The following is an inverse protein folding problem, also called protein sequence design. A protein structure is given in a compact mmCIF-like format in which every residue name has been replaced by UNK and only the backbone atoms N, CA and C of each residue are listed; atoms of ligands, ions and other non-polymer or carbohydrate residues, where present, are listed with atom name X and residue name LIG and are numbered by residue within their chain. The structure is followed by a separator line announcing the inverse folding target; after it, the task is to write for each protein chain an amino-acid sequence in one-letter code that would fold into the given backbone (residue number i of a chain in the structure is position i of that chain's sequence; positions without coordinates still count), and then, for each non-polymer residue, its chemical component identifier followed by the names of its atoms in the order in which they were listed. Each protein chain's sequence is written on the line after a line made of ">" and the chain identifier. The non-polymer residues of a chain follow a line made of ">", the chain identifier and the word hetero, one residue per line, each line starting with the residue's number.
data_IF_147454267949
#
_entry.id   IF_147454267949
#
_cell.length_a   1.000
_cell.length_b   1.000
_cell.length_c   1.000
_cell.angle_alpha   90.00
_cell.angle_beta   90.00
_cell.angle_gamma   90.00
#
_symmetry.space_group_name_H-M   'P 1'
#
loop_
_entity.id
_entity.type
_entity.pdbx_description
1 polymer ?
#
# COMPACT_ATOMS: atom_id res chain seq x y z
N UNK A 1 -40.33 67.68 39.07
CA UNK A 1 -38.92 66.09 38.84
C UNK A 1 -38.48 66.06 37.49
N UNK A 2 -39.42 66.61 36.26
CA UNK A 2 -38.32 67.28 34.62
C UNK A 2 -37.11 68.69 34.95
N UNK A 3 -37.58 69.31 35.95
CA UNK A 3 -36.67 70.54 36.33
C UNK A 3 -35.23 70.14 36.53
N UNK A 4 -35.23 68.67 37.10
CA UNK A 4 -33.71 68.87 37.52
C UNK A 4 -33.00 67.90 36.48
N UNK A 5 -33.91 67.38 35.32
CA UNK A 5 -33.30 66.13 34.26
C UNK A 5 -32.39 67.63 33.43
N UNK A 6 -33.43 68.81 33.29
CA UNK A 6 -32.99 70.11 32.01
C UNK A 6 -32.01 70.32 32.94
N UNK A 7 -31.41 70.31 34.01
CA UNK A 7 -30.31 71.15 35.06
C UNK A 7 -29.23 70.40 34.48
N UNK A 8 -28.97 68.61 34.71
CA UNK A 8 -27.99 68.53 34.51
C UNK A 8 -27.68 68.05 32.88
N UNK A 9 -28.98 68.77 32.06
CA UNK A 9 -28.54 68.33 30.69
C UNK A 9 -27.96 69.49 30.19
N UNK A 10 -28.32 70.73 31.05
CA UNK A 10 -27.28 71.95 29.96
C UNK A 10 -26.51 72.63 30.78
N UNK A 11 -25.60 71.23 31.49
CA UNK A 11 -24.30 71.76 31.62
C UNK A 11 -23.13 70.94 30.72
N UNK A 12 -23.52 69.75 29.79
CA UNK A 12 -23.09 69.36 28.88
C UNK A 12 -22.37 70.04 27.67
N UNK A 13 -21.38 70.47 27.45
CA UNK A 13 -21.05 71.52 26.76
C UNK A 13 -21.11 70.70 25.22
N UNK A 14 -21.91 70.78 24.01
CA UNK A 14 -22.80 69.87 23.27
C UNK A 14 -21.26 69.70 22.31
N UNK A 15 -20.62 70.39 22.64
CA UNK A 15 -18.86 69.92 21.52
C UNK A 15 -18.45 69.26 22.18
N UNK A 16 -18.03 69.24 23.92
CA UNK A 16 -17.47 67.96 24.22
C UNK A 16 -17.86 66.50 24.47
N UNK A 17 -19.22 66.68 24.43
CA UNK A 17 -20.21 64.91 23.95
C UNK A 17 -20.29 64.80 22.96
N UNK A 18 -19.91 65.72 21.42
CA UNK A 18 -19.78 65.26 20.25
C UNK A 18 -18.60 64.75 19.82
N UNK A 19 -17.26 65.49 20.59
CA UNK A 19 -16.13 64.73 20.54
C UNK A 19 -15.98 63.43 21.38
N UNK A 20 -16.40 63.55 22.49
CA UNK A 20 -16.36 62.17 23.30
C UNK A 20 -17.22 60.93 22.49
N UNK A 21 -18.21 61.04 21.63
CA UNK A 21 -18.85 60.21 20.84
C UNK A 21 -18.29 59.79 19.48
N UNK A 22 -17.38 60.77 18.98
CA UNK A 22 -16.82 60.43 18.09
C UNK A 22 -15.57 59.57 18.50
N UNK A 23 -14.69 59.75 19.63
CA UNK A 23 -13.56 59.41 19.91
C UNK A 23 -14.26 57.85 20.56
N UNK A 24 -15.24 57.49 20.88
CA UNK A 24 -15.83 55.95 21.57
C UNK A 24 -16.19 55.92 20.17
N UNK A 25 -16.60 56.21 18.87
CA UNK A 25 -16.87 55.50 17.70
C UNK A 25 -15.70 55.04 16.58
N UNK A 26 -14.83 56.19 17.26
CA UNK A 26 -13.70 55.48 16.42
C UNK A 26 -12.63 53.96 17.30
N UNK A 27 -12.87 54.60 18.21
CA UNK A 27 -12.42 53.25 19.37
C UNK A 27 -12.69 51.63 19.27
N UNK A 28 -13.93 51.98 18.90
CA UNK A 28 -14.94 50.87 18.70
C UNK A 28 -14.70 50.50 17.37
N UNK A 29 -14.66 51.47 16.47
CA UNK A 29 -14.57 50.70 14.84
C UNK A 29 -12.62 49.94 15.03
N UNK A 30 -11.96 50.52 15.34
CA UNK A 30 -10.30 49.75 15.44
C UNK A 30 -10.66 48.93 16.15
N UNK A 31 -11.37 48.92 17.73
CA UNK A 31 -11.65 46.87 17.88
C UNK A 31 -12.33 46.40 17.33
N UNK A 32 -13.33 46.74 16.30
CA UNK A 32 -13.84 45.71 15.37
C UNK A 32 -12.62 45.27 14.47
N UNK A 33 -11.60 45.88 13.84
CA UNK A 33 -10.91 46.00 13.08
C UNK A 33 -10.29 44.75 13.57
N UNK A 34 -9.56 45.47 14.93
CA UNK A 34 -8.39 44.30 15.28
C UNK A 34 -8.78 42.73 15.64
N UNK A 35 -10.61 42.77 16.07
CA UNK A 35 -11.31 41.84 16.14
C UNK A 35 -11.35 40.68 15.02
N UNK A 36 -11.41 41.52 14.05
CA UNK A 36 -11.50 40.77 12.38
C UNK A 36 -10.26 40.24 12.35
N UNK A 37 -9.39 40.94 12.19
CA UNK A 37 -8.01 40.57 12.04
C UNK A 37 -7.47 39.50 13.11
N UNK A 38 -7.80 39.20 14.33
CA UNK A 38 -7.52 38.04 15.27
C UNK A 38 -8.44 36.62 14.59
N UNK A 39 -9.71 36.98 14.46
CA UNK A 39 -10.26 36.05 13.99
C UNK A 39 -9.92 35.63 12.63
N UNK A 40 -9.80 36.48 11.75
CA UNK A 40 -9.01 35.77 10.31
C UNK A 40 -7.64 34.64 10.20
N UNK A 41 -6.68 35.87 10.95
CA UNK A 41 -5.79 34.91 11.92
C UNK A 41 -5.97 33.33 12.51
N UNK A 42 -6.91 33.62 13.14
CA UNK A 42 -7.15 32.32 13.77
C UNK A 42 -7.69 31.08 12.97
N UNK A 43 -8.55 31.68 11.89
CA UNK A 43 -8.85 30.96 11.07
C UNK A 43 -8.22 30.18 10.35
N UNK A 44 -7.43 31.01 10.09
CA UNK A 44 -5.89 30.81 8.33
C UNK A 44 -5.53 29.63 8.96
N UNK A 45 -5.17 30.02 10.47
CA UNK A 45 -3.72 29.14 11.13
C UNK A 45 -4.53 27.84 11.61
N UNK A 46 -6.13 27.65 11.90
CA UNK A 46 -7.00 26.72 12.41
C UNK A 46 -6.64 25.85 11.05
N UNK A 47 -7.46 26.68 9.40
CA UNK A 47 -7.01 25.88 8.64
C UNK A 47 -5.89 25.37 7.66
N UNK A 48 -4.59 26.16 8.11
CA UNK A 48 -3.56 25.50 8.03
C UNK A 48 -3.24 24.23 8.06
N UNK A 49 -3.53 24.25 10.06
CA UNK A 49 -3.39 23.10 10.78
C UNK A 49 -4.20 21.53 10.50
N UNK A 50 -5.40 22.10 10.21
CA UNK A 50 -6.31 21.17 9.31
C UNK A 50 -5.56 20.42 8.19
N UNK A 51 -5.79 21.36 6.96
CA UNK A 51 -4.89 20.89 5.85
C UNK A 51 -3.42 19.96 6.11
N UNK A 52 -2.77 20.20 7.62
CA UNK A 52 -1.39 19.39 7.57
C UNK A 52 -1.94 18.10 8.20
N UNK A 53 -2.88 18.10 8.74
CA UNK A 53 -3.48 16.69 9.37
C UNK A 53 -4.03 15.90 8.54
N UNK A 54 -4.49 16.51 7.29
CA UNK A 54 -5.39 16.34 6.38
C UNK A 54 -4.79 15.39 5.33
N UNK A 55 -3.24 16.11 5.14
CA UNK A 55 -2.32 15.50 4.67
C UNK A 55 -1.58 14.27 5.51
N UNK A 56 -1.33 14.34 6.00
CA UNK A 56 -0.73 13.25 7.14
C UNK A 56 -1.55 12.19 6.99
N UNK A 57 -3.01 12.44 7.19
CA UNK A 57 -3.88 11.14 7.42
C UNK A 57 -4.07 10.64 5.82
N UNK A 58 -3.84 11.18 4.80
CA UNK A 58 -4.12 11.03 3.39
C UNK A 58 -2.30 9.88 3.49
N UNK A 59 -1.42 10.66 3.60
CA UNK A 59 -0.43 9.74 3.57
C UNK A 59 -0.16 8.21 4.17
N UNK A 60 -0.92 8.26 5.42
CA UNK A 60 -0.86 7.79 6.19
C UNK A 60 -1.75 6.44 5.58
N UNK A 61 -3.29 6.49 5.22
CA UNK A 61 -4.25 5.58 4.46
C UNK A 61 -3.48 5.27 3.11
N UNK A 62 -2.31 5.71 2.27
CA UNK A 62 -2.21 5.82 1.42
C UNK A 62 -0.98 4.52 1.31
N UNK A 63 0.12 4.66 2.50
CA UNK A 63 0.70 3.58 2.99
C UNK A 63 0.24 2.31 3.67
N UNK A 64 -0.90 2.47 4.02
CA UNK A 64 -1.72 1.53 4.59
C UNK A 64 -2.01 0.62 3.34
N UNK A 65 -3.02 1.28 2.30
CA UNK A 65 -3.21 0.93 1.41
C UNK A 65 -2.88 -0.19 0.63
N UNK A 66 -1.34 0.86 0.13
CA UNK A 66 -0.05 0.24 -0.35
C UNK A 66 0.08 -0.95 0.45
N UNK A 67 0.24 -1.31 1.72
CA UNK A 67 1.01 -2.35 2.17
C UNK A 67 -0.13 -3.78 2.07
N UNK A 68 -1.00 -3.27 2.62
CA UNK A 68 -2.12 -4.43 2.05
C UNK A 68 -2.42 -4.64 0.54
N UNK A 69 -2.78 -4.20 -0.61
CA UNK A 69 -2.37 -4.30 -2.06
C UNK A 69 -0.79 -5.42 -2.10
N UNK A 70 0.62 -5.34 -1.14
CA UNK A 70 1.26 -5.59 -2.04
C UNK A 70 1.11 -6.91 -1.28
N UNK A 71 1.03 -7.42 0.18
CA UNK A 71 0.96 -8.17 1.09
C UNK A 71 -0.37 -9.38 -0.08
N UNK A 72 -1.32 -8.81 -0.50
CA UNK A 72 -2.00 -9.30 -0.98
C UNK A 72 -1.60 -10.31 -2.44
N UNK A 73 -1.46 -9.50 -3.21
CA UNK A 73 -0.46 -10.53 -4.40
C UNK A 73 0.78 -10.53 -4.17
N UNK A 74 1.85 -10.81 -3.37
CA UNK A 74 2.31 -11.51 -2.69
C UNK A 74 1.65 -12.74 -2.05
N UNK A 75 0.83 -12.99 -1.34
CA UNK A 75 0.10 -14.07 -0.76
C UNK A 75 0.07 -15.24 -2.08
N UNK A 76 -0.22 -14.16 -3.34
CA UNK A 76 -0.89 -15.00 -4.61
C UNK A 76 0.55 -15.72 -5.05
N UNK A 77 1.52 -14.68 -5.03
CA UNK A 77 2.58 -15.21 -5.78
C UNK A 77 3.17 -16.72 -4.77
N UNK A 78 3.15 -16.19 -2.96
CA UNK A 78 3.31 -17.88 -2.02
C UNK A 78 2.60 -18.58 -2.38
N UNK A 79 1.19 -18.74 -2.96
CA UNK A 79 0.31 -19.80 -3.45
C UNK A 79 0.90 -20.70 -4.52
N UNK A 80 0.98 -19.72 -5.32
CA UNK A 80 1.52 -20.47 -6.75
C UNK A 80 2.63 -21.21 -5.99
N UNK A 81 3.55 -20.75 -5.58
CA UNK A 81 5.00 -21.62 -5.30
C UNK A 81 4.31 -23.15 -4.28
N UNK A 82 3.81 -22.99 -3.69
CA UNK A 82 3.03 -23.77 -3.09
C UNK A 82 2.46 -24.65 -3.83
N UNK A 83 1.34 -24.38 -4.96
CA UNK A 83 0.77 -25.64 -5.81
C UNK A 83 2.21 -26.01 -6.81
N UNK A 84 3.43 -25.33 -7.25
CA UNK A 84 4.60 -25.54 -7.52
C UNK A 84 5.46 -27.52 -7.15
N UNK A 85 5.13 -26.49 -5.42
CA UNK A 85 5.46 -28.12 -4.73
C UNK A 85 4.80 -29.33 -4.55
N UNK A 86 3.50 -29.05 -5.83
CA UNK A 86 3.16 -30.06 -5.71
C UNK A 86 2.97 -31.26 -6.83
N UNK A 87 4.03 -30.67 -7.54
CA UNK A 87 4.17 -31.40 -8.74
C UNK A 87 4.76 -32.50 -8.77
N UNK A 88 5.65 -32.39 -7.37
CA UNK A 88 6.44 -34.09 -7.06
C UNK A 88 5.16 -35.12 -7.08
N UNK A 89 4.16 -35.11 -6.25
CA UNK A 89 3.22 -35.64 -6.36
C UNK A 89 1.97 -36.11 -7.08
N UNK A 90 2.13 -35.38 -7.68
CA UNK A 90 1.35 -35.99 -9.09
C UNK A 90 2.36 -36.32 -10.54
N UNK A 91 3.66 -36.34 -10.33
CA UNK A 91 4.74 -37.18 -11.39
C UNK A 91 4.89 -38.57 -10.82
N UNK A 92 4.43 -38.22 -9.39
CA UNK A 92 4.64 -39.68 -8.39
C UNK A 92 3.31 -40.74 -8.70
N UNK A 93 2.16 -39.84 -9.17
CA UNK A 93 1.15 -40.65 -9.39
C UNK A 93 0.74 -40.75 -10.73
N UNK A 94 1.39 -40.29 -11.84
CA UNK A 94 1.45 -40.36 -13.06
C UNK A 94 2.50 -41.46 -13.54
N UNK A 95 3.66 -41.90 -12.34
CA UNK A 95 4.72 -43.15 -12.89
C UNK A 95 4.27 -43.81 -12.24
N UNK A 96 3.25 -44.36 -11.13
CA UNK A 96 2.68 -45.29 -10.59
C UNK A 96 1.32 -45.35 -11.26
N UNK A 97 0.97 -44.98 -12.84
CA UNK A 97 -0.21 -45.35 -13.57
C UNK A 97 -1.54 -44.76 -12.64
N UNK A 98 -1.46 -44.18 -11.79
CA UNK A 98 -2.97 -43.30 -11.81
C UNK A 98 -3.12 -42.35 -11.71
N UNK A 99 -2.51 -41.80 -12.84
CA UNK A 99 -2.88 -40.18 -13.06
C UNK A 99 -2.22 -40.88 -15.02
N UNK A 100 -3.04 -39.94 -15.64
CA UNK A 100 -2.95 -40.20 -17.20
C UNK A 100 -1.91 -39.05 -17.48
N UNK A 101 -1.31 -38.86 -19.00
CA UNK A 101 -0.63 -38.04 -19.33
C UNK A 101 -1.29 -36.77 -19.71
N UNK A 102 -2.28 -36.48 -20.22
CA UNK A 102 -3.28 -35.63 -20.25
C UNK A 102 -3.68 -34.60 -19.18
N UNK A 103 -4.04 -35.07 -17.53
CA UNK A 103 -4.01 -35.18 -16.65
C UNK A 103 -2.73 -33.70 -16.04
N UNK A 104 -1.54 -34.46 -16.01
CA UNK A 104 -0.58 -34.29 -15.67
C UNK A 104 0.09 -33.05 -16.54
N UNK A 105 -0.42 -32.63 -17.88
CA UNK A 105 0.21 -31.64 -18.84
C UNK A 105 -0.80 -30.62 -18.52
N UNK A 106 -2.44 -30.82 -18.23
CA UNK A 106 -3.39 -29.99 -17.99
C UNK A 106 -2.29 -29.25 -16.50
N UNK A 107 -1.86 -30.04 -15.58
CA UNK A 107 -1.50 -29.92 -13.93
C UNK A 107 -0.10 -28.55 -14.28
N UNK A 108 0.83 -28.94 -15.27
CA UNK A 108 2.16 -28.06 -15.52
C UNK A 108 1.31 -26.81 -16.14
N UNK A 109 0.43 -26.92 -16.70
CA UNK A 109 0.03 -25.66 -18.10
C UNK A 109 -0.56 -24.74 -16.82
N UNK A 110 -1.40 -24.93 -15.76
CA UNK A 110 -2.25 -24.44 -14.85
C UNK A 110 -1.25 -23.66 -13.55
N UNK A 111 0.00 -25.10 -13.39
CA UNK A 111 1.16 -23.65 -12.46
C UNK A 111 1.75 -23.19 -13.17
N UNK A 112 2.53 -23.30 -14.21
CA UNK A 112 2.75 -22.16 -14.98
C UNK A 112 2.29 -20.82 -15.37
N UNK A 113 0.86 -20.93 -15.91
CA UNK A 113 -0.24 -20.05 -16.01
C UNK A 113 -0.34 -19.22 -14.38
N UNK A 114 -0.70 -19.89 -13.70
CA UNK A 114 -0.62 -19.50 -12.30
C UNK A 114 0.58 -18.27 -11.74
N UNK A 115 1.44 -18.95 -11.98
CA UNK A 115 2.77 -17.84 -11.64
C UNK A 115 2.87 -17.38 -12.55
N UNK A 116 2.91 -17.40 -13.29
CA UNK A 116 3.21 -16.09 -14.49
C UNK A 116 1.77 -14.99 -14.39
N UNK A 117 0.55 -14.97 -13.69
CA UNK A 117 -0.11 -14.44 -13.52
C UNK A 117 -0.11 -13.56 -12.04
N UNK A 118 -0.02 -14.43 -11.61
CA UNK A 118 0.29 -13.95 -10.12
C UNK A 118 1.79 -13.19 -10.06
N UNK A 119 2.58 -13.16 -10.60
CA UNK A 119 4.16 -12.63 -10.55
C UNK A 119 4.10 -11.07 -11.50
N UNK A 120 3.34 -11.03 -12.24
CA UNK A 120 2.95 -10.21 -13.12
C UNK A 120 1.87 -8.93 -11.98
N UNK A 121 0.53 -9.86 -12.05
CA UNK A 121 0.54 -8.96 -10.78
C UNK A 121 0.93 -7.92 -9.64
N UNK A 122 1.84 -8.79 -9.39
CA UNK A 122 3.02 -8.51 -7.93
C UNK A 122 3.54 -7.17 -8.33
N UNK A 123 3.99 -7.53 -10.08
CA UNK A 123 5.19 -6.11 -10.40
C UNK A 123 4.62 -4.83 -10.78
N UNK A 124 3.09 -5.53 -11.90
CA UNK A 124 2.45 -3.93 -11.77
C UNK A 124 1.78 -3.42 -10.50
N UNK A 125 1.39 -4.07 -9.61
CA UNK A 125 1.14 -3.60 -8.03
C UNK A 125 2.46 -2.68 -7.61
N UNK A 126 3.73 -3.40 -7.87
CA UNK A 126 4.61 -2.36 -7.06
C UNK A 126 5.41 -1.35 -8.20
N UNK A 127 5.16 -1.52 -9.61
CA UNK A 127 5.14 -0.04 -10.23
C UNK A 127 4.44 0.70 -9.71
N UNK A 128 2.99 0.52 -10.28
CA UNK A 128 1.80 1.36 -9.10
C UNK A 128 2.17 2.22 -7.88
N UNK A 129 2.84 1.54 -7.12
CA UNK A 129 3.39 1.88 -6.06
C UNK A 129 4.63 2.17 -5.55
N UNK A 130 5.56 2.59 -6.45
CA UNK A 130 6.79 2.38 -6.70
C UNK A 130 7.40 3.66 -5.36
N UNK A 131 7.12 4.53 -5.58
CA UNK A 131 7.63 5.53 -4.80
C UNK A 131 7.10 5.08 -3.50
N UNK A 132 6.44 4.89 -3.02
CA UNK A 132 5.92 3.74 -1.42
C UNK A 132 7.03 2.68 -1.16
N UNK A 133 7.00 1.75 -2.09
CA UNK A 133 7.75 1.22 -2.04
C UNK A 133 9.09 0.85 -2.57
N UNK A 134 9.73 1.85 -2.86
CA UNK A 134 11.12 1.72 -3.22
C UNK A 134 11.75 1.51 -2.73
N UNK A 135 11.64 1.19 -1.66
CA UNK A 135 12.88 0.10 -0.58
C UNK A 135 12.75 -0.99 -0.65
N UNK A 136 12.08 -1.51 -1.44
CA UNK A 136 11.42 -2.97 -1.52
C UNK A 136 11.87 -3.63 -3.16
N UNK A 137 12.38 -2.69 -3.87
CA UNK A 137 12.50 -2.71 -5.27
C UNK A 137 13.27 -3.98 -5.57
N UNK A 138 14.88 -4.34 -4.26
CA UNK A 138 15.79 -5.61 -4.73
C UNK A 138 14.87 -6.26 -4.83
N UNK A 139 14.29 -6.87 -3.51
CA UNK A 139 13.27 -7.62 -3.52
C UNK A 139 12.07 -8.26 -4.30
N UNK A 140 11.62 -7.42 -4.98
CA UNK A 140 10.37 -7.99 -5.65
C UNK A 140 11.22 -8.20 -7.17
N UNK A 141 12.38 -7.34 -7.78
CA UNK A 141 13.26 -7.66 -8.78
C UNK A 141 13.87 -9.38 -8.73
N UNK A 142 13.83 -9.43 -7.40
CA UNK A 142 14.66 -11.11 -7.44
C UNK A 142 13.62 -12.04 -7.21
N UNK A 143 12.49 -11.94 -6.79
CA UNK A 143 11.35 -12.58 -6.98
C UNK A 143 10.77 -12.88 -8.28
N UNK A 144 10.91 -11.39 -9.01
CA UNK A 144 10.38 -11.76 -10.42
C UNK A 144 11.79 -12.88 -11.24
N UNK A 145 12.52 -12.46 -11.05
CA UNK A 145 13.65 -13.10 -11.86
C UNK A 145 13.82 -14.88 -11.23
N UNK A 146 13.46 -15.01 -10.22
CA UNK A 146 13.59 -16.51 -9.76
C UNK A 146 12.23 -17.08 -10.47
N UNK A 147 11.27 -16.04 -10.21
CA UNK A 147 9.61 -16.94 -11.00
C UNK A 147 9.93 -17.06 -12.41
N UNK A 148 10.64 -16.19 -13.13
CA UNK A 148 11.38 -16.27 -14.54
C UNK A 148 11.89 -17.97 -14.64
N UNK A 149 12.48 -17.70 -13.58
CA UNK A 149 13.60 -19.35 -14.20
C UNK A 149 13.10 -20.51 -13.79
N UNK A 150 12.47 -20.69 -12.24
CA UNK A 150 11.29 -21.12 -12.32
C UNK A 150 10.42 -21.62 -12.92
N UNK A 151 9.82 -21.16 -14.24
CA UNK A 151 8.86 -21.03 -15.79
C UNK A 151 9.22 -21.57 -16.25
N UNK A 152 10.57 -21.36 -16.61
CA UNK A 152 11.55 -22.20 -17.71
C UNK A 152 11.58 -23.06 -16.82
N UNK A 153 12.17 -23.76 -15.79
CA UNK A 153 12.05 -24.94 -15.56
C UNK A 153 11.02 -25.57 -15.59
N UNK A 154 9.84 -25.13 -15.42
CA UNK A 154 8.49 -26.07 -15.56
C UNK A 154 8.18 -26.22 -17.25
N UNK A 155 8.39 -25.29 -17.78
CA UNK A 155 8.17 -25.58 -19.27
C UNK A 155 9.15 -26.74 -19.83
N UNK A 156 9.90 -26.05 -19.35
CA UNK A 156 11.12 -27.62 -19.48
C UNK A 156 11.04 -28.93 -19.50
N UNK A 157 10.59 -29.12 -17.88
CA UNK A 157 9.84 -30.42 -17.66
C UNK A 157 8.82 -30.62 -18.29
N UNK A 158 7.76 -29.85 -18.44
CA UNK A 158 6.19 -29.70 -19.70
C UNK A 158 7.08 -30.74 -20.66
N UNK A 159 8.16 -30.53 -21.42
CA UNK A 159 8.46 -30.52 -22.69
C UNK A 159 9.28 -31.84 -22.94
N UNK A 160 9.19 -32.80 -21.71
CA UNK A 160 10.26 -33.89 -21.61
C UNK A 160 9.03 -34.70 -21.41
N UNK A 161 7.81 -34.43 -20.85
CA UNK A 161 6.65 -35.40 -21.03
C UNK A 161 6.31 -35.36 -22.31
N UNK A 162 6.12 -34.35 -23.00
CA UNK A 162 5.24 -34.24 -24.45
C UNK A 162 6.22 -34.46 -25.40
N UNK A 163 7.22 -34.52 -25.40
CA UNK A 163 8.09 -35.19 -26.43
C UNK A 163 8.60 -36.58 -25.75
N UNK A 164 8.47 -37.65 -26.21
CA UNK A 164 8.92 -38.44 -26.85
C UNK A 164 10.41 -38.71 -26.14
N UNK A 165 11.10 -38.02 -25.64
CA UNK A 165 12.89 -38.23 -25.65
C UNK A 165 13.07 -38.80 -24.38
N UNK A 166 14.10 -39.47 -24.42
CA UNK A 166 14.92 -40.57 -23.92
C UNK A 166 15.59 -39.61 -22.68
N UNK A 167 15.27 -38.97 -21.83
CA UNK A 167 15.46 -38.75 -20.53
C UNK A 167 15.36 -39.60 -19.75
N UNK A 168 16.25 -39.93 -18.74
CA UNK A 168 16.28 -40.61 -17.38
C UNK A 168 16.01 -39.99 -16.26
N UNK A 169 14.89 -40.97 -15.42
CA UNK A 169 14.46 -41.22 -14.70
C UNK A 169 15.19 -39.66 -13.01
N UNK A 170 16.54 -39.88 -13.18
CA UNK A 170 17.62 -38.98 -12.93
C UNK A 170 17.69 -37.99 -13.31
N UNK A 171 17.15 -36.88 -14.43
CA UNK A 171 17.40 -36.04 -14.71
C UNK A 171 15.83 -35.49 -14.67
N UNK A 172 15.06 -35.74 -14.48
CA UNK A 172 13.56 -35.04 -14.10
C UNK A 172 13.75 -34.99 -12.43
N UNK A 173 14.21 -36.35 -12.13
CA UNK A 173 14.02 -36.11 -10.24
C UNK A 173 15.15 -35.18 -10.21
N UNK A 174 16.21 -35.01 -10.83
CA UNK A 174 17.36 -33.54 -10.18
C UNK A 174 16.99 -32.18 -10.73
N UNK A 175 15.97 -32.11 -11.39
CA UNK A 175 15.00 -30.78 -12.16
C UNK A 175 14.22 -30.87 -11.35
N UNK A 176 13.25 -31.63 -10.71
CA UNK A 176 12.16 -31.31 -9.60
C UNK A 176 12.78 -30.88 -8.22
N UNK A 177 14.01 -31.18 -7.89
CA UNK A 177 14.68 -30.99 -6.55
C UNK A 177 14.92 -29.86 -6.84
N UNK A 178 15.38 -29.33 -8.18
CA UNK A 178 16.10 -27.81 -7.79
C UNK A 178 14.74 -27.21 -8.12
N UNK A 179 13.51 -27.58 -8.72
CA UNK A 179 12.22 -26.46 -8.55
C UNK A 179 11.89 -26.07 -6.88
N UNK A 180 12.16 -27.70 -6.20
CA UNK A 180 11.11 -27.99 -5.25
C UNK A 180 12.25 -27.14 -3.45
N UNK A 181 13.35 -27.15 -4.32
CA UNK A 181 14.13 -26.24 -3.35
C UNK A 181 13.99 -24.15 -3.50
N UNK A 182 14.06 -24.27 -4.83
CA UNK A 182 13.85 -22.89 -5.33
C UNK A 182 12.30 -22.22 -4.70
N UNK A 183 11.28 -23.27 -4.73
CA UNK A 183 9.99 -22.88 -4.49
C UNK A 183 9.90 -22.50 -2.40
N UNK A 184 10.64 -23.62 -1.88
CA UNK A 184 10.64 -22.99 -0.78
C UNK A 184 11.26 -21.93 -0.09
N UNK A 185 12.84 -21.56 -0.72
CA UNK A 185 13.63 -20.74 -0.29
C UNK A 185 12.49 -19.73 -0.97
N UNK A 186 11.62 -19.55 -2.06
CA UNK A 186 10.85 -18.26 -2.20
C UNK A 186 9.67 -17.98 -1.38
N UNK A 187 9.25 -19.59 -0.82
CA UNK A 187 8.17 -18.98 0.38
C UNK A 187 8.58 -18.48 1.49
N UNK A 188 9.82 -18.40 1.99
CA UNK A 188 10.41 -18.20 2.81
C UNK A 188 10.94 -16.75 2.83
N UNK A 189 11.54 -16.35 1.67
CA UNK A 189 11.27 -14.49 1.23
C UNK A 189 10.43 -14.04 1.24
N UNK A 190 9.16 -14.79 0.72
CA UNK A 190 7.91 -13.91 0.37
C UNK A 190 7.20 -13.35 1.93
N UNK A 191 7.24 -14.77 2.51
CA UNK A 191 6.97 -14.59 4.39
C UNK A 191 7.84 -13.40 4.90
N UNK A 192 8.97 -13.36 4.68
CA UNK A 192 9.89 -12.24 5.44
C UNK A 192 9.33 -10.45 4.79
N UNK A 193 9.19 -10.43 3.49
CA UNK A 193 9.15 -9.29 2.85
C UNK A 193 7.87 -8.65 3.19
N UNK A 194 6.37 -9.74 3.25
CA UNK A 194 5.04 -9.43 3.76
C UNK A 194 5.25 -9.12 5.12
N UNK A 195 6.19 -9.49 6.65
CA UNK A 195 6.42 -9.10 7.85
C UNK A 195 7.22 -8.25 7.58
N UNK A 196 7.63 -7.78 6.85
CA UNK A 196 8.72 -6.76 6.84
C UNK A 196 7.78 -5.06 6.43
N UNK A 197 6.87 -5.37 5.78
CA UNK A 197 5.55 -4.49 4.95
C UNK A 197 4.79 -3.93 6.30
N UNK A 198 4.12 -5.50 7.22
CA UNK A 198 3.45 -5.35 8.22
C UNK A 198 4.04 -4.39 9.49
N UNK A 199 5.34 -5.05 9.35
CA UNK A 199 6.30 -3.79 10.61
C UNK A 199 5.99 -2.49 9.98
N UNK A 200 6.42 -1.88 8.72
CA UNK A 200 6.88 -1.24 8.42
C UNK A 200 5.68 -0.05 8.31
N UNK A 201 4.39 -0.20 7.63
CA UNK A 201 3.48 0.02 7.32
C UNK A 201 1.91 0.04 8.67
N UNK A 202 2.13 -1.26 9.35
CA UNK A 202 1.27 -1.24 9.90
C UNK A 202 1.36 -1.11 11.41
N UNK A 203 2.76 -1.51 11.88
CA UNK A 203 3.56 -1.70 12.89
C UNK A 203 3.46 -0.07 13.48
N UNK A 204 3.85 0.73 12.13
CA UNK A 204 3.73 2.43 12.80
C UNK A 204 2.49 2.73 13.48
N UNK A 205 1.38 2.28 13.10
CA UNK A 205 0.13 2.55 13.13
C UNK A 205 -0.56 2.84 14.55
N UNK A 206 0.44 1.70 15.79
CA UNK A 206 0.12 1.37 16.79
C UNK A 206 0.93 2.16 17.80
N UNK A 207 1.61 2.55 17.52
CA UNK A 207 3.12 3.49 17.96
C UNK A 207 2.42 4.87 17.97
#
# INVERSE_FOLDING_TARGET
>A
MFDYIKEYIGSFNPIVLTKTIQLVQLFTFVLAIFTLFFTIYNVNRAQKRSRSNDIEKFKRDLNLKTADDMIEVLSLVKDSYREIMGIKSIIELFMNNKADLPSLMKHFKKVTDTLHDSTLKMAVKHKQRLVILEKYSVEVEFIYSLSTEVGENLVTLESWYDEKRGRTDNEISGLIKVIDKQSRDMIDRINKLQLELQIDFIGTVYK
#
